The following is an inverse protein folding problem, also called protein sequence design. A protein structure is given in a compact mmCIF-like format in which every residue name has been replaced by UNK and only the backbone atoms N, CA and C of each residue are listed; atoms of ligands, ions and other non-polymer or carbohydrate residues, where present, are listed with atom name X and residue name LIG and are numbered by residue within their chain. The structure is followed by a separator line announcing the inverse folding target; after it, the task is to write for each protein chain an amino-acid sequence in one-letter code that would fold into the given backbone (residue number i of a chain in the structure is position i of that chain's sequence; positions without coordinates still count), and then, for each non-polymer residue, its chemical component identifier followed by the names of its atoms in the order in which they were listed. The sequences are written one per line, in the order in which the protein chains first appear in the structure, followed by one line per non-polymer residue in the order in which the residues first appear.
data_IF_365956617920
#
_entry.id   IF_365956617920
#
_cell.length_a   1.000
_cell.length_b   1.000
_cell.length_c   1.000
_cell.angle_alpha   90.00
_cell.angle_beta   90.00
_cell.angle_gamma   90.00
#
_symmetry.space_group_name_H-M   'P 1'
#
loop_
_entity.id
_entity.type
_entity.pdbx_description
1 polymer ?
#
# COMPACT_ATOMS: atom_id res chain seq x y z
N UNK A 1 2.89 5.67 6.39
CA UNK A 1 4.36 5.76 6.96
C UNK A 1 4.23 4.06 6.67
N UNK A 2 5.67 3.96 6.26
CA UNK A 2 5.68 2.38 6.71
C UNK A 2 6.54 2.11 8.00
N UNK A 3 6.72 2.89 8.21
CA UNK A 3 7.24 2.47 10.43
C UNK A 3 6.85 4.12 11.33
N UNK A 4 6.36 3.52 12.60
CA UNK A 4 5.86 4.24 13.43
C UNK A 4 6.53 3.75 15.02
N UNK A 5 6.97 5.00 15.62
CA UNK A 5 7.90 4.68 16.61
C UNK A 5 7.78 6.25 17.41
N UNK A 6 7.06 6.21 18.48
CA UNK A 6 7.21 7.64 19.94
C UNK A 6 8.06 7.40 20.41
N UNK A 7 9.21 6.09 21.08
CA UNK A 7 10.03 5.68 21.77
C UNK A 7 11.72 6.05 20.82
N UNK A 8 12.43 6.98 21.32
CA UNK A 8 13.80 7.02 20.98
C UNK A 8 14.62 5.54 20.75
N UNK A 9 15.14 5.33 21.55
CA UNK A 9 15.63 3.51 22.02
C UNK A 9 15.28 2.99 20.04
N UNK A 10 13.89 2.87 20.27
CA UNK A 10 13.33 1.75 19.51
C UNK A 10 13.95 2.36 18.08
N UNK A 11 13.54 3.87 17.56
CA UNK A 11 13.76 4.37 16.34
C UNK A 11 15.58 4.47 15.69
N UNK A 12 15.97 4.51 16.92
CA UNK A 12 17.65 4.59 16.58
C UNK A 12 18.08 3.05 16.46
N UNK A 13 16.94 2.16 16.74
CA UNK A 13 17.32 0.49 16.31
C UNK A 13 17.10 0.43 15.31
N UNK A 14 15.66 0.76 14.93
CA UNK A 14 15.37 1.00 13.55
C UNK A 14 16.26 1.62 12.08
N UNK A 15 16.66 2.75 12.41
CA UNK A 15 17.51 3.29 11.88
C UNK A 15 18.64 2.75 11.45
N UNK A 16 19.29 1.67 12.82
CA UNK A 16 20.31 1.07 12.59
C UNK A 16 20.41 -0.42 11.53
N UNK A 17 18.97 -0.76 11.64
CA UNK A 17 18.68 -1.72 10.55
C UNK A 17 18.26 -1.56 9.15
N UNK A 18 17.73 -0.23 8.80
CA UNK A 18 17.22 0.55 7.68
C UNK A 18 17.98 1.50 6.69
N UNK A 19 19.01 1.51 7.46
CA UNK A 19 19.74 2.89 6.36
C UNK A 19 21.01 2.65 6.73
N UNK A 20 21.64 3.72 6.31
CA UNK A 20 23.82 4.05 6.47
C UNK A 20 24.15 4.76 7.21
N UNK A 21 23.01 5.57 7.99
CA UNK A 21 23.36 6.40 8.75
C UNK A 21 23.94 6.18 10.08
N UNK A 22 24.95 7.01 10.24
CA UNK A 22 25.73 6.55 11.73
C UNK A 22 25.36 7.69 12.95
N UNK A 23 24.25 6.56 13.46
CA UNK A 23 23.53 6.72 14.39
C UNK A 23 24.56 6.91 15.86
N UNK A 24 25.58 6.31 16.37
CA UNK A 24 26.20 6.58 16.66
C UNK A 24 26.69 8.08 17.22
N UNK A 25 27.30 8.80 15.92
CA UNK A 25 27.84 9.66 16.04
C UNK A 25 26.63 11.01 15.77
N UNK A 26 25.46 11.08 16.32
CA UNK A 26 24.47 11.40 16.34
C UNK A 26 24.46 11.76 18.07
N UNK A 27 23.29 13.06 18.76
CA UNK A 27 22.78 13.58 19.43
C UNK A 27 21.41 13.02 19.38
N UNK A 28 21.01 12.61 20.31
CA UNK A 28 19.48 11.92 20.61
C UNK A 28 19.26 12.76 21.96
N UNK A 29 17.75 12.95 21.52
CA UNK A 29 16.62 13.85 23.12
C UNK A 29 16.24 12.87 23.59
N UNK A 30 16.67 11.78 24.15
CA UNK A 30 16.05 10.33 25.09
C UNK A 30 14.60 10.15 25.62
N UNK A 31 14.07 11.45 25.91
CA UNK A 31 12.80 12.42 26.60
C UNK A 31 11.97 12.06 25.48
N UNK A 32 12.28 12.54 24.21
CA UNK A 32 11.25 12.73 23.07
C UNK A 32 10.71 11.59 22.77
N UNK A 33 8.70 12.09 23.22
CA UNK A 33 7.92 11.05 22.84
C UNK A 33 7.02 11.70 21.71
N UNK A 34 7.89 12.72 20.60
CA UNK A 34 6.68 12.52 19.69
C UNK A 34 6.70 11.40 18.25
N UNK A 35 5.91 11.56 17.86
CA UNK A 35 5.21 10.76 16.97
C UNK A 35 6.40 10.34 15.64
N UNK A 36 7.17 9.32 15.45
CA UNK A 36 8.04 9.49 14.53
C UNK A 36 7.65 8.57 13.35
N UNK A 37 6.66 9.38 12.21
CA UNK A 37 6.38 8.72 11.06
C UNK A 37 7.47 8.66 10.17
N UNK A 38 7.89 7.61 9.41
CA UNK A 38 8.81 7.13 8.50
C UNK A 38 8.05 6.46 7.17
N UNK A 39 8.71 7.46 6.07
CA UNK A 39 7.86 7.09 5.04
C UNK A 39 8.80 6.85 3.64
N UNK A 40 8.89 6.37 2.65
CA UNK A 40 9.78 6.25 1.47
C UNK A 40 9.45 7.42 0.69
N UNK A 41 10.56 8.17 0.07
CA UNK A 41 10.20 9.31 -0.69
C UNK A 41 11.20 8.90 -1.91
N UNK A 42 10.82 10.09 -3.20
CA UNK A 42 12.06 9.86 -4.70
C UNK A 42 11.41 8.48 -4.85
N UNK A 43 10.87 8.10 -4.77
CA UNK A 43 11.15 6.32 -5.43
C UNK A 43 11.32 5.31 -4.96
N UNK A 44 11.16 5.73 -3.33
CA UNK A 44 11.80 4.83 -2.40
C UNK A 44 13.07 5.17 -2.19
N UNK A 45 14.04 5.80 -2.87
CA UNK A 45 15.49 6.15 -2.89
C UNK A 45 15.95 6.64 -1.29
N UNK A 46 15.04 7.42 -1.30
CA UNK A 46 15.37 8.05 0.66
C UNK A 46 13.97 7.48 1.24
N UNK A 47 14.39 7.66 2.52
CA UNK A 47 13.33 7.29 3.50
C UNK A 47 13.47 8.82 4.60
N UNK A 48 12.19 9.25 4.97
CA UNK A 48 11.89 11.01 5.45
C UNK A 48 10.99 10.51 6.43
N UNK A 49 11.33 10.71 7.67
CA UNK A 49 10.84 10.65 9.17
C UNK A 49 10.38 11.96 9.09
N UNK A 50 8.90 11.88 9.50
CA UNK A 50 8.35 13.32 10.14
C UNK A 50 7.57 13.47 11.31
N UNK A 51 7.68 14.48 11.99
CA UNK A 51 7.37 14.44 13.52
C UNK A 51 6.30 15.71 13.46
N UNK A 52 5.77 15.73 14.62
CA UNK A 52 4.38 16.98 14.79
C UNK A 52 4.66 17.42 16.15
N UNK A 53 5.92 18.41 16.48
CA UNK A 53 6.11 18.87 17.50
C UNK A 53 4.61 19.50 18.47
N UNK A 54 4.02 20.49 17.62
CA UNK A 54 3.63 21.27 17.98
C UNK A 54 1.93 20.79 18.29
N UNK A 55 1.45 20.18 17.80
CA UNK A 55 0.16 19.71 18.11
C UNK A 55 -0.09 18.33 18.85
N UNK A 56 -1.36 18.41 19.40
CA UNK A 56 -1.73 17.06 19.97
C UNK A 56 -3.54 17.12 19.68
N UNK A 57 -3.80 15.86 19.42
CA UNK A 57 -3.17 14.20 19.32
C UNK A 57 -2.26 14.47 18.31
N UNK A 58 -0.94 13.52 18.25
CA UNK A 58 0.10 13.03 17.72
C UNK A 58 -0.51 12.34 16.42
N UNK A 59 -1.16 12.58 15.25
CA UNK A 59 -1.86 11.85 14.46
C UNK A 59 -1.16 10.98 13.39
N UNK A 60 -1.42 9.70 12.88
CA UNK A 60 -0.65 9.19 11.27
C UNK A 60 -1.61 8.66 10.90
N UNK A 61 -1.31 8.12 9.84
CA UNK A 61 -2.51 7.59 8.81
C UNK A 61 -1.29 6.19 8.07
N UNK A 62 -1.90 5.06 8.06
CA UNK A 62 -0.82 3.94 7.25
C UNK A 62 -1.64 3.62 6.36
N UNK A 63 -0.78 3.70 5.02
CA UNK A 63 -1.77 2.69 3.82
C UNK A 63 -1.38 1.28 3.74
N UNK A 64 -3.02 0.40 3.80
CA UNK A 64 -2.99 -0.59 3.90
C UNK A 64 -2.09 -1.71 2.88
N UNK A 65 -1.66 -2.73 3.95
CA UNK A 65 -0.57 -3.77 2.81
C UNK A 65 0.85 -3.30 3.47
N UNK A 66 0.84 -1.78 3.80
CA UNK A 66 2.11 -1.32 4.16
C UNK A 66 3.14 -1.99 5.12
N UNK A 67 2.48 -2.00 6.19
CA UNK A 67 3.29 -2.91 7.35
C UNK A 67 2.26 -4.11 7.26
N UNK A 68 3.37 -5.19 8.00
CA UNK A 68 3.49 -6.58 7.97
C UNK A 68 2.08 -6.87 9.01
N UNK A 69 0.90 -7.88 8.84
CA UNK A 69 0.21 -7.74 10.15
C UNK A 69 1.18 -8.55 10.89
N UNK A 70 0.92 -8.88 12.28
CA UNK A 70 1.23 -9.39 13.51
C UNK A 70 0.68 -10.83 13.44
N UNK A 71 1.18 -11.73 13.96
CA UNK A 71 0.66 -12.92 14.32
C UNK A 71 -0.59 -12.61 14.95
N UNK A 72 -1.91 -13.52 15.18
CA UNK A 72 -2.48 -13.30 15.82
C UNK A 72 -2.12 -14.15 17.26
N UNK A 73 -2.66 -13.44 18.31
CA UNK A 73 -2.70 -13.84 19.56
C UNK A 73 -3.94 -13.59 20.58
N UNK A 74 -4.13 -14.28 21.17
CA UNK A 74 -5.23 -14.53 21.31
C UNK A 74 -5.51 -14.60 23.02
N UNK A 75 -4.43 -14.53 23.69
CA UNK A 75 -4.28 -13.85 24.69
C UNK A 75 -4.11 -12.42 24.70
N UNK A 76 -4.32 -11.63 23.99
CA UNK A 76 -3.93 -10.27 23.50
C UNK A 76 -5.28 -9.75 23.33
N UNK A 77 -5.89 -10.57 22.70
CA UNK A 77 -6.99 -10.54 21.98
C UNK A 77 -8.29 -10.65 23.35
N UNK A 78 -7.86 -11.67 23.86
CA UNK A 78 -9.12 -11.79 25.05
C UNK A 78 -8.93 -10.59 26.31
N UNK A 79 -7.29 -10.18 26.23
CA UNK A 79 -7.13 -8.70 27.07
C UNK A 79 -7.76 -7.50 26.80
N UNK A 80 -8.46 -7.57 25.59
CA UNK A 80 -8.64 -6.06 25.00
C UNK A 80 -9.91 -5.11 25.51
N UNK A 81 -10.21 -4.24 26.43
CA UNK A 81 -11.22 -3.60 26.58
C UNK A 81 -11.91 -2.62 25.74
N UNK A 82 -13.20 -3.05 25.06
CA UNK A 82 -13.86 -2.48 24.50
C UNK A 82 -14.49 -1.45 25.25
N UNK A 83 -13.89 -0.08 25.16
CA UNK A 83 -14.38 1.54 25.69
C UNK A 83 -15.42 1.72 24.78
N UNK A 84 -16.83 1.80 25.05
CA UNK A 84 -18.07 2.38 24.51
C UNK A 84 -18.24 3.68 25.00
N UNK A 85 -17.43 4.60 25.24
CA UNK A 85 -18.09 6.12 25.44
C UNK A 85 -19.30 6.58 25.10
N UNK A 86 -20.18 7.08 26.37
CA UNK A 86 -21.43 7.54 26.07
C UNK A 86 -21.34 8.94 25.60
N UNK A 87 -21.81 9.30 24.56
CA UNK A 87 -22.06 10.63 23.97
C UNK A 87 -23.41 10.82 23.30
N UNK A 88 -23.86 12.03 23.50
CA UNK A 88 -25.28 12.00 22.75
C UNK A 88 -25.12 13.22 21.96
N UNK A 89 -24.93 13.03 20.60
CA UNK A 89 -24.99 14.97 19.58
C UNK A 89 -26.53 15.06 19.36
N UNK A 90 -26.74 16.24 19.80
CA UNK A 90 -28.16 16.53 19.30
C UNK A 90 -28.42 17.28 17.55
N UNK A 91 -29.51 17.07 17.31
CA UNK A 91 -29.66 17.19 15.85
C UNK A 91 -28.66 18.33 15.55
N UNK A 92 -28.86 19.65 16.67
CA UNK A 92 -28.20 20.73 15.23
C UNK A 92 -26.63 20.48 15.18
N UNK A 93 -25.91 19.97 16.02
CA UNK A 93 -24.79 19.53 15.92
C UNK A 93 -24.86 18.70 14.71
N UNK A 94 -25.12 18.14 13.66
CA UNK A 94 -25.38 17.36 12.55
C UNK A 94 -25.76 18.53 11.47
N UNK A 95 -25.07 18.85 10.60
CA UNK A 95 -24.66 20.13 9.97
C UNK A 95 -24.62 19.40 8.40
N UNK A 96 -24.87 17.79 8.10
CA UNK A 96 -24.48 17.49 7.08
C UNK A 96 -25.61 16.21 7.01
N UNK A 97 -26.60 15.81 5.47
CA UNK A 97 -27.66 14.93 5.26
C UNK A 97 -26.82 13.93 4.13
N UNK A 98 -26.86 12.81 4.46
CA UNK A 98 -27.03 11.81 3.02
C UNK A 98 -27.99 11.83 2.22
N UNK A 99 -28.29 12.70 1.64
CA UNK A 99 -29.08 12.87 0.28
C UNK A 99 -29.38 11.64 -0.21
N UNK A 100 -28.60 10.89 -0.85
CA UNK A 100 -28.60 9.43 -1.37
C UNK A 100 -27.36 8.41 -1.35
N UNK A 101 -26.96 7.60 -1.25
CA UNK A 101 -26.53 6.39 -1.45
C UNK A 101 -26.48 5.37 -2.79
N UNK A 102 -25.29 5.96 -4.04
CA UNK A 102 -25.38 4.94 -5.17
C UNK A 102 -24.40 3.71 -4.85
N UNK A 103 -25.07 2.59 -4.86
CA UNK A 103 -24.18 1.78 -5.07
C UNK A 103 -23.25 1.15 -6.42
N UNK A 104 -22.00 0.80 -6.33
CA UNK A 104 -21.09 0.79 -7.36
C UNK A 104 -22.25 -0.14 -8.15
N UNK A 105 -22.36 -0.51 -9.37
CA UNK A 105 -22.96 -1.83 -9.91
C UNK A 105 -22.24 -2.58 -10.37
N UNK A 106 -20.78 -2.57 -10.01
CA UNK A 106 -19.68 -3.56 -10.02
C UNK A 106 -19.08 -3.34 -8.58
N UNK A 107 -18.93 -5.22 -8.49
CA UNK A 107 -17.91 -5.19 -7.33
C UNK A 107 -16.56 -4.83 -7.58
N UNK A 108 -16.04 -3.81 -6.81
CA UNK A 108 -14.58 -3.46 -7.07
C UNK A 108 -13.80 -4.55 -6.63
N UNK A 109 -12.24 -4.47 -7.25
CA UNK A 109 -11.58 -5.61 -7.46
C UNK A 109 -10.39 -5.26 -6.34
N UNK A 110 -10.65 -6.56 -5.87
CA UNK A 110 -10.09 -6.26 -4.58
C UNK A 110 -8.48 -7.05 -4.72
N UNK A 111 -7.41 -5.59 -4.97
CA UNK A 111 -6.52 -6.40 -5.58
C UNK A 111 -4.90 -6.76 -3.80
N UNK A 112 -5.93 -5.57 -2.86
CA UNK A 112 -4.86 -5.33 -1.62
C UNK A 112 -5.19 -6.88 -1.03
N UNK A 113 -6.24 -7.95 -0.94
CA UNK A 113 -6.55 -8.86 -0.43
C UNK A 113 -6.24 -9.93 -0.76
N UNK A 114 -5.60 -9.96 -2.15
CA UNK A 114 -5.49 -11.12 -3.15
C UNK A 114 -4.56 -11.85 -3.35
N UNK A 115 -4.38 -13.11 -3.07
CA UNK A 115 -3.46 -13.72 -3.12
C UNK A 115 -2.06 -13.99 -4.32
N UNK A 116 -3.45 -14.23 -5.49
CA UNK A 116 -2.17 -14.09 -7.43
C UNK A 116 -2.94 -12.79 -7.93
N UNK A 117 -1.90 -11.97 -8.43
CA UNK A 117 -2.16 -10.66 -8.99
C UNK A 117 -1.95 -11.07 -10.28
N UNK A 118 -2.50 -11.11 -11.15
CA UNK A 118 -2.01 -10.99 -12.66
C UNK A 118 -2.25 -9.43 -13.39
N UNK A 119 -0.83 -8.89 -13.54
CA UNK A 119 -1.00 -7.14 -13.84
C UNK A 119 -0.75 -6.98 -15.15
N UNK A 120 -1.67 -5.98 -16.23
CA UNK A 120 -1.18 -5.64 -17.60
C UNK A 120 -0.26 -4.48 -17.34
N UNK A 121 0.64 -4.46 -18.64
CA UNK A 121 1.13 -3.27 -19.20
C UNK A 121 1.10 -3.08 -20.07
N UNK A 122 1.51 -2.14 -20.78
CA UNK A 122 1.67 -1.48 -21.79
C UNK A 122 2.01 -2.41 -23.03
N UNK A 123 2.94 -3.14 -23.09
CA UNK A 123 3.05 -4.28 -23.90
C UNK A 123 2.23 -5.36 -24.33
N UNK A 124 0.82 -4.99 -24.38
CA UNK A 124 -0.31 -5.88 -24.84
C UNK A 124 -0.77 -4.49 -25.82
N UNK A 125 -0.19 -3.34 -26.36
CA UNK A 125 -0.85 -2.43 -27.03
C UNK A 125 -1.57 -2.95 -28.51
N UNK A 126 -0.87 -4.04 -28.80
CA UNK A 126 -0.74 -4.67 -29.96
C UNK A 126 -2.25 -5.50 -30.24
N UNK A 127 -2.48 -6.30 -29.06
CA UNK A 127 -3.69 -6.33 -29.09
C UNK A 127 -4.38 -6.42 -27.34
N UNK A 128 -4.88 -5.32 -27.34
CA UNK A 128 -5.44 -5.10 -26.01
C UNK A 128 -6.42 -6.27 -25.33
N UNK A 129 -7.56 -6.32 -26.36
CA UNK A 129 -8.39 -7.04 -25.59
C UNK A 129 -7.65 -8.50 -25.65
N UNK A 130 -7.22 -9.00 -26.88
CA UNK A 130 -7.02 -10.51 -26.14
C UNK A 130 -5.72 -10.62 -24.84
N UNK A 131 -4.83 -9.22 -24.75
CA UNK A 131 -4.19 -9.47 -23.61
C UNK A 131 -4.20 -8.87 -22.23
N UNK A 132 -5.37 -8.44 -22.30
CA UNK A 132 -6.51 -8.62 -21.03
C UNK A 132 -7.87 -9.92 -21.04
N UNK A 133 -8.05 -10.22 -22.08
CA UNK A 133 -8.75 -11.84 -21.52
C UNK A 133 -7.88 -12.48 -21.43
N UNK A 134 -6.21 -13.13 -21.87
CA UNK A 134 -5.31 -13.81 -21.37
C UNK A 134 -5.09 -13.36 -20.03
N UNK A 135 -5.25 -12.40 -19.49
CA UNK A 135 -5.10 -11.92 -18.01
C UNK A 135 -6.05 -12.48 -17.33
N UNK A 136 -7.36 -12.21 -17.65
CA UNK A 136 -8.76 -12.92 -16.98
C UNK A 136 -8.41 -14.06 -17.05
N UNK A 137 -8.54 -14.96 -18.28
CA UNK A 137 -7.84 -16.28 -18.06
C UNK A 137 -7.19 -16.51 -16.78
N UNK A 138 -6.08 -16.34 -17.08
CA UNK A 138 -4.98 -16.60 -16.09
C UNK A 138 -5.46 -16.35 -14.68
N UNK A 139 -5.35 -15.04 -14.46
CA UNK A 139 -6.06 -14.88 -12.59
C UNK A 139 -7.48 -15.75 -12.40
N UNK A 140 -8.38 -16.08 -13.31
CA UNK A 140 -9.34 -17.21 -12.58
C UNK A 140 -9.18 -18.36 -12.83
N UNK A 141 -7.99 -19.35 -13.15
CA UNK A 141 -7.73 -20.62 -13.73
C UNK A 141 -6.90 -20.25 -11.82
N UNK A 142 -5.91 -19.10 -11.49
CA UNK A 142 -5.17 -18.89 -10.29
C UNK A 142 -6.06 -19.06 -8.97
N UNK A 143 -7.37 -18.28 -9.11
CA UNK A 143 -8.48 -17.69 -8.11
C UNK A 143 -8.19 -17.17 -7.53
N UNK A 144 -7.02 -15.51 -8.23
CA UNK A 144 -6.73 -14.51 -8.35
C UNK A 144 -7.47 -13.47 -8.78
N UNK A 145 -6.79 -12.17 -9.62
CA UNK A 145 -7.23 -11.02 -9.75
C UNK A 145 -6.78 -10.11 -10.79
N UNK A 146 -7.23 -9.32 -12.02
CA UNK A 146 -6.45 -8.21 -13.15
C UNK A 146 -5.88 -7.64 -11.99
N UNK A 147 -4.65 -6.98 -12.34
CA UNK A 147 -3.84 -6.13 -11.67
C UNK A 147 -3.95 -4.96 -13.70
N UNK A 148 -3.16 -3.75 -13.06
CA UNK A 148 -2.61 -3.11 -14.46
C UNK A 148 -1.97 -1.74 -13.55
N UNK A 149 -0.55 -1.39 -14.67
CA UNK A 149 0.05 -0.42 -15.06
C UNK A 149 -0.69 0.97 -14.86
N UNK A 150 -0.05 2.12 -14.29
CA UNK A 150 -0.50 3.36 -14.60
C UNK A 150 -1.19 3.61 -16.12
N UNK A 151 0.01 3.18 -17.60
CA UNK A 151 0.27 3.71 -18.23
C UNK A 151 -1.54 2.52 -19.25
N UNK A 152 -1.85 1.41 -18.16
CA UNK A 152 -3.32 0.94 -19.13
C UNK A 152 -4.04 1.64 -18.31
N UNK A 153 -4.18 2.13 -16.84
CA UNK A 153 -5.34 3.36 -16.83
C UNK A 153 -5.86 4.74 -17.81
N UNK A 154 -4.23 5.03 -17.78
CA UNK A 154 -4.06 6.50 -18.39
C UNK A 154 -5.15 6.20 -19.84
N UNK A 155 -4.82 4.81 -19.91
CA UNK A 155 -5.19 4.45 -21.94
C UNK A 155 -6.77 4.30 -22.16
N UNK A 156 -7.23 3.90 -20.74
CA UNK A 156 -8.52 3.48 -20.93
C UNK A 156 -8.95 1.86 -20.55
N UNK A 157 -7.88 1.32 -21.14
CA UNK A 157 -8.30 0.01 -20.90
C UNK A 157 -8.40 -1.10 -19.67
N UNK A 158 -8.20 -0.57 -18.74
CA UNK A 158 -8.45 -0.70 -17.20
C UNK A 158 -9.33 0.26 -16.40
N UNK A 159 -10.10 0.05 -15.20
CA UNK A 159 -10.57 1.09 -14.91
C UNK A 159 -9.56 1.09 -13.23
N UNK A 160 -9.69 2.53 -12.81
CA UNK A 160 -8.90 3.08 -11.47
C UNK A 160 -8.57 1.92 -10.46
N UNK A 161 -9.52 1.35 -10.28
CA UNK A 161 -9.34 -0.17 -9.08
C UNK A 161 -8.85 -0.89 -9.55
N UNK A 162 -8.30 -1.29 -10.66
CA UNK A 162 -6.87 -2.24 -11.29
C UNK A 162 -5.75 -1.54 -11.10
N UNK A 163 -5.42 -0.17 -10.77
CA UNK A 163 -4.35 0.34 -10.55
C UNK A 163 -3.25 -0.17 -9.41
N UNK A 164 -2.18 -0.44 -9.93
CA UNK A 164 -1.15 -1.33 -9.14
C UNK A 164 0.57 -0.26 -9.37
N UNK A 165 1.06 0.65 -8.42
CA UNK A 165 1.83 1.30 -8.28
C UNK A 165 1.80 2.65 -6.82
N UNK A 166 2.68 3.18 -7.05
CA UNK A 166 3.00 4.33 -6.09
C UNK A 166 1.38 5.39 -6.32
N UNK A 167 0.61 6.11 -7.01
CA UNK A 167 -0.49 6.37 -7.57
C UNK A 167 -1.69 5.26 -7.50
N UNK A 168 -1.11 4.44 -7.39
CA UNK A 168 -3.13 3.11 -7.37
C UNK A 168 -2.33 2.42 -5.66
N UNK A 169 -2.74 1.15 -5.55
CA UNK A 169 -2.62 0.24 -4.72
C UNK A 169 -1.30 -0.07 -4.85
N UNK A 170 -1.03 -0.07 -3.79
CA UNK A 170 0.36 -1.10 -3.36
C UNK A 170 -0.22 -2.65 -2.54
N UNK A 171 0.19 -3.32 -3.26
CA UNK A 171 -0.48 -4.97 -2.98
C UNK A 171 1.31 -6.30 -2.33
N UNK A 172 0.81 -7.09 -1.91
CA UNK A 172 1.28 -8.12 -1.44
C UNK A 172 1.27 -9.16 -1.89
N UNK A 173 1.02 -9.69 -2.81
CA UNK A 173 0.33 -11.33 -3.14
C UNK A 173 1.41 -12.07 -2.99
N UNK A 174 1.26 -13.41 -2.93
CA UNK A 174 2.05 -14.35 -2.86
C UNK A 174 2.33 -14.63 -4.03
N UNK A 175 2.01 -14.27 -5.43
CA UNK A 175 2.34 -13.88 -6.80
C UNK A 175 1.88 -13.33 -7.75
N UNK A 176 2.87 -12.47 -8.07
CA UNK A 176 2.49 -11.54 -8.89
C UNK A 176 3.26 -11.54 -10.30
N UNK A 177 2.47 -11.69 -11.37
CA UNK A 177 2.19 -12.06 -12.47
C UNK A 177 2.70 -10.72 -13.70
N UNK A 178 3.73 -10.21 -14.11
CA UNK A 178 3.66 -8.97 -14.51
C UNK A 178 3.72 -9.11 -16.38
N UNK A 179 2.78 -9.36 -17.30
CA UNK A 179 2.87 -9.02 -18.54
C UNK A 179 2.60 -7.97 -19.16
N UNK A 180 4.03 -7.67 -20.10
CA UNK A 180 4.36 -6.27 -20.72
C UNK A 180 4.38 -5.43 -19.75
N UNK A 181 4.94 -4.85 -18.70
CA UNK A 181 5.11 -4.22 -18.06
C UNK A 181 6.49 -3.53 -17.77
N UNK A 182 6.64 -2.55 -18.16
CA UNK A 182 8.84 -2.12 -18.40
C UNK A 182 9.13 -2.29 -16.99
N UNK A 183 8.31 -2.28 -15.69
CA UNK A 183 9.09 -2.40 -14.34
C UNK A 183 9.48 -0.77 -13.58
N UNK A 184 9.12 0.16 -14.25
CA UNK A 184 9.24 1.38 -14.02
C UNK A 184 9.08 1.55 -12.15
N UNK A 185 9.66 2.34 -11.38
CA UNK A 185 10.23 2.77 -10.04
C UNK A 185 8.80 2.98 -9.59
N UNK A 186 7.40 3.83 -10.36
CA UNK A 186 6.55 4.07 -9.51
C UNK A 186 5.68 3.19 -9.47
N UNK A 187 5.83 1.95 -10.55
CA UNK A 187 5.21 0.43 -10.65
C UNK A 187 5.64 -0.06 -9.23
N UNK A 188 7.15 -0.78 -9.06
CA UNK A 188 7.99 -1.21 -8.62
C UNK A 188 7.34 -0.91 -6.98
N UNK A 189 7.30 0.35 -6.36
CA UNK A 189 7.01 0.78 -5.69
C UNK A 189 5.26 0.20 -4.56
N UNK A 190 5.05 -0.10 -5.46
CA UNK A 190 3.00 -1.06 -5.63
C UNK A 190 3.33 -2.32 -5.28
N UNK A 191 4.26 -3.01 -6.00
CA UNK A 191 4.35 -4.66 -5.85
C UNK A 191 5.63 -5.17 -5.69
N UNK A 192 6.40 -4.40 -5.19
CA UNK A 192 8.07 -5.30 -4.82
C UNK A 192 8.00 -6.19 -3.80
N UNK A 193 7.02 -5.93 -3.02
CA UNK A 193 7.32 -6.91 -1.76
C UNK A 193 6.30 -8.01 -2.17
N UNK A 194 5.91 -8.59 -3.17
CA UNK A 194 4.97 -9.69 -3.01
C UNK A 194 6.35 -11.26 -3.09
N UNK A 195 5.86 -12.46 -2.87
CA UNK A 195 6.72 -13.16 -2.40
C UNK A 195 7.67 -14.05 -3.47
N UNK A 196 6.77 -14.23 -4.98
CA UNK A 196 7.19 -14.21 -6.30
C UNK A 196 6.84 -13.07 -7.06
N UNK A 197 7.44 -12.83 -7.76
CA UNK A 197 7.33 -11.71 -9.22
C UNK A 197 7.61 -12.87 -10.31
N UNK A 198 6.65 -12.37 -11.08
CA UNK A 198 7.26 -13.39 -12.54
C UNK A 198 6.89 -12.44 -13.44
N UNK A 199 7.88 -12.01 -14.24
CA UNK A 199 8.11 -10.56 -15.67
C UNK A 199 8.27 -11.54 -16.74
N UNK A 200 7.78 -11.27 -17.07
CA UNK A 200 7.05 -11.40 -18.61
C UNK A 200 6.91 -10.41 -20.14
N UNK A 201 8.06 -10.02 -20.58
CA UNK A 201 8.13 -8.92 -21.27
C UNK A 201 9.10 -9.13 -22.57
N UNK A 202 8.55 -8.53 -23.92
CA UNK A 202 9.68 -8.83 -24.86
C UNK A 202 11.07 -8.21 -24.98
N UNK A 203 11.08 -6.93 -23.73
CA UNK A 203 12.17 -6.27 -23.80
C UNK A 203 12.79 -6.87 -22.69
N UNK A 204 14.15 -7.62 -22.84
CA UNK A 204 15.11 -8.03 -21.88
C UNK A 204 15.99 -7.39 -20.99
N UNK A 205 15.95 -5.55 -21.65
CA UNK A 205 16.18 -4.63 -21.31
C UNK A 205 15.82 -3.61 -20.03
N UNK A 206 13.92 -4.71 -20.07
CA UNK A 206 13.07 -3.80 -19.30
C UNK A 206 13.74 -3.19 -17.46
N UNK A 207 13.38 -2.38 -17.29
CA UNK A 207 14.06 -2.05 -15.66
C UNK A 207 13.49 -3.23 -14.46
#
# INVERSE_FOLDING_TARGET
CTHLDVDVPNYIQFLRESSTLDVDSQKWDMEDRNLKMTRPAFGGHLMATIICPRFRPCMATVRPGVMKKNPFDQAKADAVEIVKPAFELAESDIHTEVTEVVKAAKKLVDLIGADYIVSVGRGISKDVEGGIKLAEELAAELGGVVGGSRATIDSGWLSADHQVGQTGKTVHPKVYIALGISGAIQHKAGMQDSECIIAVNKNESAP
#
